data_IF_551292259411
#
_entry.id   IF_551292259411
#
_cell.length_a   1.000
_cell.length_b   1.000
_cell.length_c   1.000
_cell.angle_alpha   90.00
_cell.angle_beta   90.00
_cell.angle_gamma   90.00
#
_symmetry.space_group_name_H-M   'P 1'
#
loop_
_entity.id
_entity.type
_entity.pdbx_description
1 polymer ?
#
# COMPACT_ATOMS: atom_id res chain seq x y z
N UNK A 1 19.79 -33.83 -1.96
CA UNK A 1 18.85 -32.87 -1.43
C UNK A 1 18.92 -32.37 -2.96
N UNK A 2 17.02 -32.14 -3.26
CA UNK A 2 16.95 -31.72 -4.69
C UNK A 2 17.72 -30.10 -5.26
N UNK A 3 18.31 -30.26 -6.70
CA UNK A 3 18.17 -28.94 -7.28
C UNK A 3 16.91 -28.76 -8.11
N UNK A 4 16.63 -27.57 -7.76
CA UNK A 4 15.46 -27.34 -8.95
C UNK A 4 16.16 -26.60 -10.26
N UNK A 5 14.94 -26.55 -11.60
CA UNK A 5 15.89 -25.54 -12.62
C UNK A 5 14.39 -25.16 -12.85
N UNK A 6 14.36 -23.54 -12.74
CA UNK A 6 12.84 -23.29 -12.52
C UNK A 6 13.03 -22.34 -13.89
N UNK A 7 12.21 -21.96 -14.48
CA UNK A 7 11.76 -21.23 -15.83
C UNK A 7 10.82 -20.05 -14.74
N UNK A 8 11.66 -18.84 -14.99
CA UNK A 8 10.36 -17.79 -14.54
C UNK A 8 9.94 -16.82 -15.24
N UNK A 9 8.91 -16.42 -15.55
CA UNK A 9 8.81 -15.00 -16.61
C UNK A 9 7.96 -14.24 -16.07
N UNK A 10 7.53 -13.23 -15.98
CA UNK A 10 6.33 -12.60 -16.04
C UNK A 10 5.03 -12.85 -17.16
N UNK A 11 3.79 -12.66 -16.19
CA UNK A 11 3.06 -13.39 -17.11
C UNK A 11 2.68 -12.77 -18.83
N UNK A 12 2.58 -14.16 -19.13
CA UNK A 12 2.00 -13.66 -20.95
C UNK A 12 3.92 -13.74 -21.56
N UNK A 13 5.14 -13.48 -20.96
CA UNK A 13 6.05 -13.33 -21.09
C UNK A 13 6.89 -14.12 -21.83
N UNK A 14 6.82 -15.71 -21.09
CA UNK A 14 7.70 -16.60 -21.22
C UNK A 14 8.59 -17.22 -22.62
N UNK A 15 8.39 -16.48 -23.77
CA UNK A 15 9.28 -16.73 -25.28
C UNK A 15 9.99 -15.12 -24.96
N UNK A 16 9.73 -13.72 -24.61
CA UNK A 16 10.08 -12.48 -24.52
C UNK A 16 11.16 -12.51 -23.78
N UNK A 17 10.96 -12.69 -22.60
CA UNK A 17 11.49 -12.57 -20.89
C UNK A 17 10.95 -13.03 -19.93
N UNK A 18 12.19 -14.01 -19.58
CA UNK A 18 12.35 -15.36 -18.46
C UNK A 18 13.69 -15.44 -18.29
N UNK A 19 14.12 -15.93 -16.87
CA UNK A 19 14.94 -16.27 -16.30
C UNK A 19 15.21 -17.56 -15.82
N UNK A 20 16.19 -18.62 -15.96
CA UNK A 20 16.47 -19.98 -16.02
C UNK A 20 17.22 -19.54 -14.30
N UNK A 21 16.58 -20.48 -13.37
CA UNK A 21 17.08 -20.55 -11.63
C UNK A 21 17.71 -21.80 -11.61
N UNK A 22 18.34 -21.78 -11.07
CA UNK A 22 19.17 -22.81 -10.36
C UNK A 22 19.06 -22.63 -8.96
N UNK A 23 18.70 -23.52 -8.23
CA UNK A 23 18.22 -23.24 -6.79
C UNK A 23 18.06 -25.09 -5.85
N UNK A 24 18.50 -24.74 -4.43
CA UNK A 24 18.53 -25.80 -3.67
C UNK A 24 17.17 -25.97 -3.13
N UNK A 25 16.66 -27.01 -3.06
CA UNK A 25 15.52 -27.28 -2.51
C UNK A 25 15.68 -27.75 -0.29
N UNK A 26 16.97 -26.95 -0.01
CA UNK A 26 16.98 -26.77 1.10
C UNK A 26 16.69 -25.20 1.20
N UNK A 27 16.43 -24.10 0.03
CA UNK A 27 16.26 -23.33 0.38
C UNK A 27 15.02 -22.86 0.35
N UNK A 28 14.27 -21.40 0.95
CA UNK A 28 13.11 -21.38 0.90
C UNK A 28 12.30 -20.45 -0.03
N UNK A 29 10.86 -19.99 0.40
CA UNK A 29 10.20 -19.46 -0.78
C UNK A 29 10.24 -18.36 -0.83
N UNK A 30 10.77 -17.66 0.33
CA UNK A 30 11.74 -16.32 0.50
C UNK A 30 13.25 -16.27 0.17
N UNK A 31 13.66 -17.21 -0.15
CA UNK A 31 14.98 -17.02 -1.21
C UNK A 31 15.03 -16.69 -2.38
N UNK A 32 13.56 -17.81 -2.64
CA UNK A 32 13.15 -17.90 -4.16
C UNK A 32 12.75 -16.48 -4.69
N UNK A 33 11.97 -15.77 -3.81
CA UNK A 33 11.49 -14.75 -4.15
C UNK A 33 12.81 -13.40 -4.37
N UNK A 34 13.67 -13.29 -3.77
CA UNK A 34 14.92 -13.07 -3.57
C UNK A 34 15.41 -12.38 -4.84
N UNK A 35 15.86 -13.54 -5.18
CA UNK A 35 16.80 -14.07 -6.19
C UNK A 35 16.19 -14.20 -7.86
N UNK A 36 14.38 -14.04 -7.82
CA UNK A 36 13.60 -13.60 -9.12
C UNK A 36 13.31 -12.28 -8.84
N UNK A 37 13.71 -11.13 -7.75
CA UNK A 37 13.50 -9.73 -7.82
C UNK A 37 14.80 -9.35 -8.20
N UNK A 38 15.88 -9.80 -7.74
CA UNK A 38 17.07 -9.72 -7.78
C UNK A 38 17.44 -9.98 -9.86
N UNK A 39 16.62 -10.88 -10.09
CA UNK A 39 17.31 -11.43 -11.29
C UNK A 39 16.47 -10.29 -12.25
N UNK A 40 15.32 -9.85 -12.16
CA UNK A 40 14.98 -8.65 -12.95
C UNK A 40 14.53 -7.27 -12.56
N UNK A 41 16.06 -7.36 -11.55
CA UNK A 41 16.46 -5.60 -11.35
C UNK A 41 15.28 -5.20 -10.33
N UNK A 42 14.18 -5.92 -9.79
CA UNK A 42 13.25 -4.93 -9.31
C UNK A 42 13.56 -4.57 -7.70
N UNK A 43 13.21 -3.63 -7.00
CA UNK A 43 13.02 -3.21 -5.63
C UNK A 43 12.37 -4.38 -4.88
N UNK A 44 12.88 -4.64 -3.57
CA UNK A 44 12.48 -5.76 -3.05
C UNK A 44 11.37 -5.36 -1.87
N UNK A 45 10.67 -4.25 -1.89
CA UNK A 45 9.93 -3.53 -0.96
C UNK A 45 8.45 -3.54 -0.68
N UNK A 46 7.83 -4.74 -1.70
CA UNK A 46 6.79 -5.31 -1.24
C UNK A 46 6.20 -6.57 -0.91
N UNK A 47 4.44 -6.50 -0.51
CA UNK A 47 4.32 -8.15 0.06
C UNK A 47 4.45 -8.94 -1.52
N UNK A 48 3.92 -10.05 -0.99
CA UNK A 48 4.32 -11.11 -1.98
C UNK A 48 3.25 -12.56 -1.32
N UNK A 49 3.26 -13.32 -2.44
CA UNK A 49 2.34 -14.80 -1.88
C UNK A 49 3.01 -15.34 -2.75
N UNK A 50 2.74 -17.08 -2.96
CA UNK A 50 3.05 -18.00 -4.04
C UNK A 50 1.67 -18.80 -3.89
N UNK A 51 1.35 -19.14 -5.32
CA UNK A 51 0.07 -19.77 -5.60
C UNK A 51 0.74 -21.37 -6.22
N UNK A 52 0.38 -21.95 -5.39
CA UNK A 52 1.02 -24.01 -6.03
C UNK A 52 -0.50 -24.14 -7.17
N UNK A 53 -1.23 -23.55 -7.22
CA UNK A 53 -2.78 -23.63 -7.97
C UNK A 53 -2.84 -23.03 -9.26
N UNK A 54 -1.97 -21.96 -8.98
CA UNK A 54 -2.14 -21.21 -10.05
C UNK A 54 -3.25 -20.11 -9.52
N UNK A 55 -4.01 -20.31 -8.32
CA UNK A 55 -5.38 -19.05 -7.66
C UNK A 55 -4.60 -17.91 -7.28
N UNK A 56 -4.78 -16.33 -7.73
CA UNK A 56 -4.37 -15.52 -6.77
C UNK A 56 -5.53 -15.73 -5.09
N UNK A 57 -5.02 -14.89 -4.21
CA UNK A 57 -6.05 -14.61 -2.93
C UNK A 57 -6.40 -15.83 -2.78
N UNK A 58 -5.82 -16.77 -2.50
CA UNK A 58 -6.62 -18.02 -2.02
C UNK A 58 -5.64 -18.54 -0.60
N UNK A 59 -6.33 -18.44 0.14
CA UNK A 59 -6.34 -19.38 1.94
C UNK A 59 -5.24 -20.26 1.78
N UNK A 60 -5.17 -20.99 0.28
CA UNK A 60 -4.07 -22.18 0.28
C UNK A 60 -2.79 -21.69 -0.24
N UNK A 61 -2.71 -20.06 0.15
CA UNK A 61 -1.29 -19.74 -0.97
C UNK A 61 -0.27 -19.33 0.02
N UNK A 62 1.24 -19.17 -0.39
CA UNK A 62 2.11 -19.35 0.33
C UNK A 62 2.45 -17.97 0.71
N UNK A 63 2.08 -16.96 1.97
CA UNK A 63 1.89 -15.86 2.10
C UNK A 63 3.34 -15.29 2.88
N UNK A 64 4.03 -14.71 2.56
CA UNK A 64 5.35 -13.77 3.32
C UNK A 64 4.62 -12.97 4.43
N UNK A 65 3.61 -12.18 4.62
CA UNK A 65 2.52 -11.81 5.61
C UNK A 65 1.27 -12.45 5.97
N UNK A 66 0.76 -13.28 6.29
CA UNK A 66 -0.71 -13.68 6.87
C UNK A 66 -1.32 -12.77 6.91
N UNK A 67 -2.33 -12.14 6.71
CA UNK A 67 -3.54 -11.42 6.86
C UNK A 67 -4.13 -11.47 8.25
N UNK A 68 -4.03 -12.64 8.90
CA UNK A 68 -4.92 -13.56 10.61
C UNK A 68 -3.78 -13.55 11.65
N UNK A 69 -2.60 -13.16 12.32
CA UNK A 69 -1.94 -13.83 13.37
C UNK A 69 -1.23 -15.11 12.99
N UNK A 70 -0.62 -14.75 12.07
CA UNK A 70 -0.17 -16.43 11.41
C UNK A 70 1.32 -15.90 11.14
N UNK A 71 1.98 -17.15 11.31
CA UNK A 71 3.33 -16.96 10.46
C UNK A 71 3.39 -16.95 9.48
N UNK A 72 5.15 -16.24 8.72
CA UNK A 72 5.08 -16.53 7.02
C UNK A 72 5.39 -17.92 6.73
N UNK A 73 4.31 -17.62 5.83
CA UNK A 73 4.47 -19.64 5.43
C UNK A 73 5.70 -19.95 4.25
N UNK A 74 6.12 -18.84 3.65
CA UNK A 74 7.32 -18.36 2.77
C UNK A 74 8.63 -18.90 3.05
N UNK A 75 8.62 -19.32 4.52
CA UNK A 75 9.66 -19.71 5.11
C UNK A 75 9.91 -21.47 5.13
N UNK A 76 9.11 -21.65 4.46
CA UNK A 76 9.03 -23.08 3.92
C UNK A 76 9.83 -23.64 2.82
N UNK A 77 10.52 -24.79 3.19
CA UNK A 77 11.82 -25.19 1.93
C UNK A 77 10.89 -25.80 0.70
N UNK A 78 11.82 -25.65 -0.32
CA UNK A 78 11.62 -26.06 -1.88
C UNK A 78 11.23 -27.33 -1.71
N UNK A 79 11.98 -28.28 -0.75
CA UNK A 79 12.08 -29.83 -0.93
C UNK A 79 10.52 -30.15 0.17
N UNK A 80 9.80 -29.46 0.71
CA UNK A 80 8.86 -29.56 1.60
C UNK A 80 7.14 -29.28 0.35
N UNK A 81 7.39 -28.82 -0.58
CA UNK A 81 6.58 -28.63 -1.24
C UNK A 81 5.87 -29.50 -2.00
N UNK A 82 7.03 -30.81 -2.65
CA UNK A 82 6.64 -31.35 -3.22
C UNK A 82 6.16 -31.27 -4.69
N UNK A 83 6.90 -30.52 -5.43
CA UNK A 83 7.16 -29.87 -6.77
C UNK A 83 7.32 -30.84 -7.80
N UNK A 84 7.03 -31.22 -8.73
CA UNK A 84 7.47 -32.33 -9.84
C UNK A 84 7.69 -31.16 -11.21
N UNK A 85 8.54 -32.26 -12.13
CA UNK A 85 9.13 -32.01 -13.11
C UNK A 85 7.77 -31.46 -14.00
N UNK A 86 7.72 -30.19 -14.99
CA UNK A 86 6.98 -29.59 -15.79
C UNK A 86 5.44 -28.72 -15.24
N UNK A 87 5.44 -29.19 -13.38
CA UNK A 87 4.69 -28.23 -12.79
C UNK A 87 4.84 -26.53 -12.52
N UNK A 88 3.74 -26.02 -12.73
CA UNK A 88 3.69 -24.34 -12.51
C UNK A 88 3.15 -24.66 -11.41
N UNK A 89 3.74 -23.15 -11.16
CA UNK A 89 3.24 -22.19 -9.76
C UNK A 89 3.77 -20.83 -10.30
N UNK A 90 2.33 -19.59 -9.07
CA UNK A 90 3.33 -18.20 -9.41
C UNK A 90 3.87 -17.67 -8.32
N UNK A 91 4.33 -16.46 -8.18
CA UNK A 91 4.60 -15.96 -7.05
C UNK A 91 4.01 -14.23 -8.51
N UNK A 92 3.16 -13.64 -7.28
CA UNK A 92 2.03 -12.97 -6.95
C UNK A 92 3.00 -11.76 -6.15
N UNK A 93 3.82 -10.95 -6.63
CA UNK A 93 4.47 -9.77 -6.37
C UNK A 93 3.68 -8.39 -6.31
N UNK A 94 4.05 -7.56 -5.36
CA UNK A 94 3.58 -6.49 -5.43
C UNK A 94 1.91 -6.25 -5.66
N UNK A 95 0.99 -6.25 -4.36
CA UNK A 95 -0.34 -6.24 -4.71
C UNK A 95 -1.01 -5.09 -5.34
N UNK A 96 -0.04 -3.78 -4.91
CA UNK A 96 -0.57 -2.82 -5.84
C UNK A 96 -0.61 -2.76 -7.33
N UNK A 97 0.92 -2.94 -7.78
CA UNK A 97 0.84 -3.22 -9.40
C UNK A 97 0.56 -4.66 -9.98
N UNK A 98 0.21 -5.55 -9.09
CA UNK A 98 -0.28 -6.55 -9.64
C UNK A 98 0.58 -8.15 -10.32
N UNK A 99 1.94 -7.76 -10.12
CA UNK A 99 3.10 -8.53 -10.45
C UNK A 99 3.06 -9.71 -10.55
N UNK A 100 2.57 -10.55 -11.50
CA UNK A 100 2.60 -12.17 -11.81
C UNK A 100 3.87 -13.08 -12.59
N UNK A 101 4.85 -13.20 -12.19
CA UNK A 101 5.38 -14.69 -12.05
C UNK A 101 5.09 -15.23 -12.24
N UNK A 102 5.05 -16.05 -13.69
CA UNK A 102 4.94 -17.79 -13.51
C UNK A 102 6.28 -18.39 -13.52
N UNK A 103 5.96 -19.78 -12.94
CA UNK A 103 7.61 -20.24 -12.33
C UNK A 103 6.98 -21.56 -12.85
N UNK A 104 7.97 -22.24 -14.19
CA UNK A 104 7.93 -23.51 -14.37
C UNK A 104 9.06 -24.73 -13.75
N UNK A 105 8.99 -25.52 -13.35
CA UNK A 105 9.95 -26.32 -12.88
C UNK A 105 10.24 -27.45 -14.17
N UNK A 106 11.37 -26.79 -14.45
CA UNK A 106 12.06 -27.75 -15.48
C UNK A 106 12.67 -28.85 -15.19
N UNK A 107 13.51 -28.89 -14.58
CA UNK A 107 14.03 -30.19 -14.42
C UNK A 107 14.02 -30.38 -12.91
N UNK A 108 14.32 -31.77 -11.81
CA UNK A 108 14.83 -31.65 -11.03
C UNK A 108 15.48 -32.46 -10.65
N UNK A 109 16.62 -32.75 -10.12
CA UNK A 109 17.84 -34.00 -9.85
C UNK A 109 18.40 -33.72 -8.21
N UNK A 110 18.58 -35.27 -7.61
CA UNK A 110 19.38 -35.33 -6.68
C UNK A 110 20.81 -34.95 -6.44
N UNK A 111 21.17 -33.95 -5.46
CA UNK A 111 22.79 -33.35 -5.61
C UNK A 111 23.07 -33.54 -3.97
N UNK A 112 24.38 -33.44 -4.15
CA UNK A 112 25.02 -34.16 -2.31
C UNK A 112 25.58 -32.57 -2.36
N UNK A 113 25.61 -31.29 -2.89
CA UNK A 113 26.75 -30.04 -2.51
C UNK A 113 25.27 -29.62 -2.97
N UNK A 114 24.67 -28.36 -2.34
CA UNK A 114 24.37 -27.26 -2.01
C UNK A 114 24.43 -26.55 -3.05
N UNK A 115 23.33 -25.89 -3.99
CA UNK A 115 23.77 -24.68 -5.19
C UNK A 115 23.64 -23.73 -4.77
N UNK A 116 24.37 -22.31 -4.76
CA UNK A 116 23.77 -21.20 -4.31
C UNK A 116 23.10 -20.64 -5.43
N UNK A 117 21.80 -20.26 -5.04
CA UNK A 117 20.72 -19.81 -5.90
C UNK A 117 21.68 -19.31 -6.83
N UNK A 118 21.39 -19.04 -8.23
CA UNK A 118 21.68 -18.33 -9.34
C UNK A 118 21.11 -18.61 -10.58
N UNK A 119 21.24 -17.18 -11.51
CA UNK A 119 20.59 -17.33 -12.80
C UNK A 119 21.41 -18.02 -13.98
N UNK A 120 21.16 -18.95 -14.31
CA UNK A 120 21.95 -19.59 -15.57
C UNK A 120 21.78 -19.33 -17.05
N UNK A 121 20.63 -18.79 -17.25
CA UNK A 121 20.16 -18.29 -18.38
C UNK A 121 19.27 -17.37 -18.25
N UNK A 122 19.40 -16.16 -19.18
CA UNK A 122 18.79 -15.05 -19.30
C UNK A 122 18.05 -14.32 -20.42
N UNK A 123 16.70 -13.92 -21.07
CA UNK A 123 16.81 -13.18 -22.07
C UNK A 123 15.71 -12.45 -22.02
N UNK A 124 15.85 -10.99 -22.39
CA UNK A 124 14.18 -10.10 -22.16
C UNK A 124 15.17 -9.20 -20.95
N UNK A 125 14.32 -7.96 -21.03
CA UNK A 125 13.99 -6.97 -19.67
C UNK A 125 12.28 -6.56 -19.60
N UNK A 126 12.17 -6.01 -18.36
CA UNK A 126 11.28 -5.93 -18.39
C UNK A 126 11.59 -4.92 -16.99
N UNK A 127 11.24 -3.40 -17.12
CA UNK A 127 11.00 -2.79 -16.10
C UNK A 127 9.83 -2.60 -15.15
N UNK A 128 10.30 -2.32 -13.75
CA UNK A 128 9.70 -2.71 -12.82
C UNK A 128 8.21 -1.26 -13.00
N UNK A 129 8.99 -0.26 -12.56
CA UNK A 129 8.24 1.11 -12.60
C UNK A 129 8.49 2.14 -13.97
N UNK A 130 8.59 1.66 -15.08
CA UNK A 130 8.60 2.90 -16.21
C UNK A 130 8.73 4.46 -15.82
N UNK A 131 9.59 4.79 -15.83
CA UNK A 131 9.09 6.70 -15.51
C UNK A 131 8.64 6.94 -16.64
N UNK A 132 7.22 7.03 -15.83
CA UNK A 132 6.15 7.84 -16.72
C UNK A 132 6.28 9.05 -17.17
N UNK A 133 7.56 9.42 -18.15
CA UNK A 133 8.01 10.96 -18.62
C UNK A 133 7.90 10.95 -19.46
N UNK A 134 7.28 10.04 -20.27
CA UNK A 134 7.24 10.24 -22.37
C UNK A 134 5.94 9.62 -22.72
N UNK A 135 4.31 10.24 -22.48
CA UNK A 135 3.23 10.33 -23.28
C UNK A 135 3.91 11.01 -24.22
N UNK A 136 3.48 10.87 -25.66
CA UNK A 136 3.29 11.32 -26.62
C UNK A 136 2.15 12.91 -26.53
N UNK A 137 2.87 13.93 -26.46
CA UNK A 137 2.28 15.69 -26.92
C UNK A 137 1.61 15.60 -28.08
N UNK A 138 0.33 14.78 -28.06
CA UNK A 138 -0.54 14.58 -29.61
C UNK A 138 -2.09 14.36 -28.84
N UNK A 139 -2.84 14.32 -27.63
CA UNK A 139 -3.67 14.92 -27.46
C UNK A 139 -3.33 16.35 -26.07
N UNK A 140 -4.12 17.04 -26.47
CA UNK A 140 -4.11 18.80 -26.22
C UNK A 140 -4.93 18.36 -24.72
N UNK A 141 -4.33 17.49 -23.66
CA UNK A 141 -4.79 18.00 -22.61
C UNK A 141 -4.18 18.74 -21.48
N UNK A 142 -4.20 20.25 -21.63
CA UNK A 142 -4.12 21.15 -20.77
C UNK A 142 -3.66 20.51 -19.23
N UNK A 143 -2.59 19.48 -19.11
CA UNK A 143 -1.79 19.78 -17.77
C UNK A 143 -1.93 20.58 -17.55
N UNK A 144 -2.76 21.67 -16.72
CA UNK A 144 -3.09 22.15 -15.55
C UNK A 144 -1.31 22.71 -14.96
N UNK A 145 -0.30 22.86 -15.00
CA UNK A 145 0.71 23.16 -14.22
C UNK A 145 0.21 23.41 -13.38
N UNK A 146 0.62 22.32 -11.63
CA UNK A 146 0.13 22.28 -10.55
C UNK A 146 -0.09 24.13 -10.33
N UNK A 147 -0.92 24.69 -10.07
CA UNK A 147 -0.80 25.63 -9.17
C UNK A 147 0.41 26.44 -8.55
N UNK A 148 0.99 27.61 -8.57
CA UNK A 148 2.05 27.65 -7.82
C UNK A 148 1.20 28.01 -6.35
N UNK A 149 -0.15 28.27 -5.88
CA UNK A 149 -0.66 28.00 -4.81
C UNK A 149 -0.63 26.89 -4.66
N UNK A 150 -1.16 25.83 -4.65
CA UNK A 150 -0.69 24.43 -4.35
C UNK A 150 0.47 23.73 -4.45
N UNK A 151 1.62 24.28 -4.92
CA UNK A 151 2.99 23.94 -4.90
C UNK A 151 3.31 24.36 -2.83
N UNK A 152 2.67 25.97 -3.23
CA UNK A 152 2.77 25.99 -1.64
C UNK A 152 2.33 25.87 -0.46
N UNK A 153 0.81 26.02 -0.71
CA UNK A 153 0.51 25.25 0.40
C UNK A 153 1.24 24.21 0.48
N UNK A 154 1.54 22.57 -0.08
CA UNK A 154 2.13 22.03 0.68
C UNK A 154 3.70 22.03 1.10
N UNK A 155 3.96 22.98 0.63
CA UNK A 155 5.03 23.70 1.61
C UNK A 155 4.74 24.10 2.72
N UNK A 156 4.15 24.64 2.79
CA UNK A 156 3.40 25.20 4.45
C UNK A 156 3.44 23.61 5.23
N UNK A 157 2.29 23.12 4.76
CA UNK A 157 1.59 21.74 5.14
C UNK A 157 3.07 21.20 6.04
N UNK A 158 3.90 20.73 5.04
CA UNK A 158 5.28 20.11 5.36
C UNK A 158 5.56 20.73 6.76
N UNK A 159 6.00 21.95 7.25
CA UNK A 159 6.01 22.40 8.14
C UNK A 159 5.24 22.43 9.54
N UNK A 160 3.87 21.74 9.12
CA UNK A 160 3.09 21.65 10.36
C UNK A 160 3.09 20.16 10.60
N UNK A 161 3.58 19.38 9.63
CA UNK A 161 3.70 17.97 9.54
C UNK A 161 5.09 17.77 10.27
N UNK A 162 5.76 18.51 10.31
CA UNK A 162 7.48 18.44 10.57
C UNK A 162 7.17 18.42 12.27
N UNK A 163 6.47 20.00 12.49
CA UNK A 163 6.15 19.76 13.85
C UNK A 163 5.40 19.06 14.83
N UNK A 164 4.52 18.45 14.01
CA UNK A 164 3.73 17.17 14.60
C UNK A 164 4.10 16.21 15.18
N UNK A 165 4.77 15.80 14.03
CA UNK A 165 6.09 14.59 14.17
C UNK A 165 6.91 14.71 15.29
N UNK A 166 7.30 16.28 15.69
CA UNK A 166 8.92 16.52 16.70
C UNK A 166 8.01 16.24 17.97
N UNK A 167 6.21 16.58 18.07
CA UNK A 167 5.40 16.46 19.48
C UNK A 167 5.51 14.38 19.38
N UNK A 168 5.38 14.04 18.23
CA UNK A 168 5.18 12.17 18.58
C UNK A 168 5.92 11.82 18.77
N UNK A 169 7.32 11.96 18.68
CA UNK A 169 8.67 11.94 18.82
C UNK A 169 8.98 11.62 20.64
N UNK A 170 9.06 13.65 21.03
CA UNK A 170 8.85 13.67 21.63
C UNK A 170 7.78 13.21 23.21
N UNK A 171 6.62 12.93 22.29
CA UNK A 171 5.78 12.26 23.57
C UNK A 171 5.66 10.42 23.86
N UNK A 172 7.08 10.07 23.41
CA UNK A 172 7.28 8.40 23.83
C UNK A 172 6.44 7.82 22.97
N UNK A 173 5.46 7.59 22.15
CA UNK A 173 4.62 6.86 21.56
C UNK A 173 5.33 5.93 20.37
N UNK A 174 4.68 4.63 20.25
CA UNK A 174 5.60 3.86 18.95
C UNK A 174 5.83 4.08 18.09
N UNK A 175 6.30 4.01 17.67
CA UNK A 175 6.74 4.22 15.61
C UNK A 175 5.80 3.86 14.78
N UNK A 176 5.19 2.79 15.37
CA UNK A 176 3.37 2.47 14.25
C UNK A 176 2.64 3.28 14.70
N UNK A 177 2.67 3.98 15.84
CA UNK A 177 1.65 4.85 16.20
C UNK A 177 1.84 6.25 15.73
N UNK A 178 3.01 6.66 15.35
CA UNK A 178 3.99 7.82 14.83
C UNK A 178 3.25 7.77 13.25
N UNK A 179 3.58 6.47 12.55
CA UNK A 179 3.56 6.68 11.35
C UNK A 179 1.81 6.91 11.34
N UNK A 180 0.95 5.92 11.70
CA UNK A 180 -0.57 6.08 11.51
C UNK A 180 -1.50 7.53 11.71
N UNK A 181 -1.07 8.42 12.68
CA UNK A 181 -1.01 9.32 13.12
C UNK A 181 -0.39 10.55 11.80
N UNK A 182 0.95 10.40 11.52
CA UNK A 182 1.15 11.03 10.20
C UNK A 182 0.22 10.66 8.73
N UNK A 183 0.27 9.89 8.83
CA UNK A 183 -0.58 9.26 7.34
C UNK A 183 -1.66 9.87 7.04
N UNK A 184 -2.77 9.59 8.22
CA UNK A 184 -3.94 10.15 8.64
C UNK A 184 -3.98 11.86 8.84
N UNK A 185 -2.84 12.54 9.14
CA UNK A 185 -2.76 13.79 8.64
C UNK A 185 -2.35 14.56 7.35
N UNK A 186 -1.39 14.02 7.02
CA UNK A 186 -0.93 14.19 5.99
C UNK A 186 -2.22 14.26 4.56
N UNK A 187 -2.63 12.88 4.73
CA UNK A 187 -4.09 12.98 3.79
C UNK A 187 -4.66 13.87 4.05
N UNK A 188 -5.16 14.47 4.99
CA UNK A 188 -6.24 15.57 5.71
C UNK A 188 -5.67 16.79 4.91
N UNK A 189 -4.60 17.27 4.92
CA UNK A 189 -3.72 18.54 4.90
C UNK A 189 -3.86 18.45 3.07
N UNK A 190 -2.97 17.62 2.39
CA UNK A 190 -2.36 17.07 1.53
C UNK A 190 -3.12 16.50 0.28
N UNK A 191 -4.42 16.00 0.52
CA UNK A 191 -5.47 15.52 -0.66
C UNK A 191 -6.50 16.03 -0.56
N UNK A 192 -7.24 16.29 0.75
CA UNK A 192 -8.71 16.60 0.94
C UNK A 192 -8.69 18.35 1.05
N UNK A 193 -7.61 18.76 2.03
CA UNK A 193 -8.35 20.56 2.00
C UNK A 193 -8.00 20.95 0.60
N UNK A 194 -6.60 20.77 -0.55
CA UNK A 194 -6.69 21.33 -1.76
C UNK A 194 -8.10 20.90 -2.28
N UNK A 195 -8.85 19.83 -2.08
CA UNK A 195 -10.04 19.21 -2.93
C UNK A 195 -11.15 19.93 -2.36
N UNK A 196 -11.46 20.88 -1.54
CA UNK A 196 -12.88 21.39 -0.99
C UNK A 196 -13.49 22.68 -1.16
N UNK A 197 -12.43 23.74 -2.60
CA UNK A 197 -13.53 24.40 -2.96
C UNK A 197 -12.63 25.07 -4.29
N UNK A 198 -12.69 26.08 -5.20
CA UNK A 198 -11.90 26.37 -6.02
C UNK A 198 -10.18 27.40 -5.79
N UNK A 199 -10.75 27.21 -4.45
CA UNK A 199 -9.92 28.28 -3.18
C UNK A 199 -8.76 27.22 -2.41
N UNK A 200 -7.63 27.08 -2.31
CA UNK A 200 -7.17 26.38 -1.61
C UNK A 200 -7.86 26.77 -0.54
N UNK A 201 -7.85 25.54 0.50
CA UNK A 201 -7.81 25.26 1.93
C UNK A 201 -6.88 25.12 2.80
N UNK A 202 -6.50 26.37 3.57
CA UNK A 202 -5.54 26.12 4.37
C UNK A 202 -5.77 25.54 5.63
N UNK A 203 -4.29 24.79 6.59
CA UNK A 203 -4.46 24.41 7.43
C UNK A 203 -5.31 24.79 8.87
N UNK A 204 -5.39 25.99 8.51
CA UNK A 204 -6.22 26.71 10.02
C UNK A 204 -7.61 26.83 9.61
N UNK A 205 -8.08 27.47 8.59
CA UNK A 205 -9.49 26.84 8.14
C UNK A 205 -9.90 25.36 7.76
N UNK A 206 -8.60 24.06 7.57
CA UNK A 206 -9.15 22.87 8.07
C UNK A 206 -9.61 22.67 9.77
N UNK A 207 -9.38 23.66 10.78
CA UNK A 207 -9.99 23.52 11.64
C UNK A 207 -12.12 23.78 11.91
N UNK A 208 -12.01 24.39 10.75
CA UNK A 208 -13.53 24.62 10.99
C UNK A 208 -14.46 23.99 10.51
N UNK A 209 -15.78 23.98 11.57
CA UNK A 209 -16.65 22.84 11.43
C UNK A 209 -17.43 22.47 10.14
N UNK A 210 -17.29 23.02 9.53
CA UNK A 210 -17.76 22.90 7.73
C UNK A 210 -17.17 21.92 7.47
N UNK A 211 -15.55 22.27 7.34
CA UNK A 211 -14.90 21.22 6.64
C UNK A 211 -14.64 20.09 7.22
N UNK A 212 -14.49 19.81 8.46
CA UNK A 212 -14.39 18.77 9.05
C UNK A 212 -15.62 17.90 8.83
N UNK A 213 -17.37 18.92 9.00
CA UNK A 213 -18.68 17.68 8.83
C UNK A 213 -18.28 17.23 7.36
N UNK A 214 -17.99 18.25 6.11
CA UNK A 214 -17.79 17.47 5.06
C UNK A 214 -17.01 16.33 5.10
N UNK A 215 -15.50 16.55 5.37
CA UNK A 215 -14.43 15.36 5.69
C UNK A 215 -15.27 14.13 5.82
N UNK A 216 -15.64 14.37 6.95
CA UNK A 216 -16.01 12.94 7.65
C UNK A 216 -17.31 12.23 7.79
N UNK A 217 -18.27 13.31 7.66
CA UNK A 217 -20.00 13.24 7.11
C UNK A 217 -19.77 12.70 5.77
N UNK A 218 -19.06 13.03 4.76
CA UNK A 218 -19.19 12.61 3.10
C UNK A 218 -17.82 12.12 2.03
N UNK A 219 -16.93 13.05 2.21
CA UNK A 219 -15.66 12.56 1.46
C UNK A 219 -15.24 11.59 2.24
N UNK A 220 -15.16 11.29 3.36
CA UNK A 220 -14.26 10.32 3.94
C UNK A 220 -15.03 8.73 3.59
N UNK A 221 -16.22 8.68 4.21
CA UNK A 221 -16.86 7.41 3.46
C UNK A 221 -16.93 7.17 1.67
N UNK A 222 -17.22 8.41 1.45
CA UNK A 222 -17.71 8.15 -0.34
C UNK A 222 -16.65 8.15 -1.24
N UNK A 223 -15.51 8.94 -0.85
CA UNK A 223 -14.14 9.03 -1.75
C UNK A 223 -12.82 8.39 -1.22
N UNK A 224 -13.02 7.61 0.34
CA UNK A 224 -11.79 6.94 0.75
C UNK A 224 -11.85 5.29 0.61
N UNK A 225 -11.20 4.36 -0.78
CA UNK A 225 -11.65 3.27 -0.34
C UNK A 225 -11.58 2.26 0.89
N UNK A 226 -10.53 2.73 1.59
CA UNK A 226 -10.16 2.33 3.07
C UNK A 226 -11.62 2.92 4.10
N UNK A 227 -12.68 3.23 4.13
CA UNK A 227 -13.46 3.67 4.87
C UNK A 227 -14.33 2.54 5.58
N UNK A 228 -14.16 2.47 6.95
CA UNK A 228 -14.72 2.05 7.60
C UNK A 228 -14.89 2.80 8.97
N UNK A 229 -15.87 2.24 10.28
CA UNK A 229 -16.19 3.54 11.11
C UNK A 229 -15.39 3.01 12.14
N UNK A 230 -14.61 2.13 11.85
CA UNK A 230 -13.26 1.93 13.09
C UNK A 230 -11.82 3.03 12.48
N UNK A 231 -11.55 3.17 11.03
CA UNK A 231 -10.96 3.70 10.60
C UNK A 231 -11.31 5.23 10.62
N UNK A 232 -12.26 5.85 10.05
CA UNK A 232 -12.53 6.94 10.60
C UNK A 232 -12.66 7.40 12.04
N UNK A 233 -12.88 6.92 12.90
CA UNK A 233 -12.94 6.84 14.22
C UNK A 233 -11.12 7.45 14.41
N UNK A 234 -10.60 6.15 13.88
CA UNK A 234 -8.50 6.78 14.15
C UNK A 234 -8.15 8.33 13.26
N UNK A 235 -8.43 7.82 12.12
CA UNK A 235 -8.18 9.55 11.27
C UNK A 235 -8.65 10.87 12.59
N UNK A 236 -10.31 10.62 12.61
CA UNK A 236 -10.55 11.40 13.96
C UNK A 236 -9.39 11.56 15.03
N UNK A 237 -9.21 10.95 15.59
CA UNK A 237 -8.30 10.64 16.78
C UNK A 237 -6.60 11.48 16.48
N UNK A 238 -6.32 11.32 14.97
CA UNK A 238 -4.99 11.69 14.71
C UNK A 238 -5.09 13.28 14.46
N UNK A 239 -6.80 13.66 13.41
CA UNK A 239 -6.54 15.31 13.70
C UNK A 239 -6.81 16.20 14.81
N UNK A 240 -7.94 15.34 15.52
CA UNK A 240 -7.56 15.86 16.68
C UNK A 240 -6.01 15.95 17.36
N UNK A 241 -5.36 15.03 17.61
CA UNK A 241 -4.31 15.35 18.38
C UNK A 241 -3.00 16.24 17.61
N UNK A 242 -3.12 16.58 15.91
CA UNK A 242 -2.66 17.51 15.47
C UNK A 242 -3.24 18.64 15.80
N UNK A 243 -4.86 19.27 15.95
CA UNK A 243 -4.90 20.35 16.17
C UNK A 243 -4.81 20.82 17.49
N UNK A 244 -4.83 19.52 18.23
CA UNK A 244 -4.38 19.87 19.62
C UNK A 244 -2.90 20.34 19.93
N UNK A 245 -2.01 19.77 19.05
CA UNK A 245 -0.86 20.11 18.55
C UNK A 245 0.06 21.86 18.09
N UNK A 246 -1.38 22.20 17.16
CA UNK A 246 -1.26 22.65 16.63
C UNK A 246 -1.94 24.39 17.57
N UNK A 247 -2.76 24.15 18.51
CA UNK A 247 -2.83 24.91 19.43
C UNK A 247 -1.63 25.28 20.63
N UNK A 248 -0.83 24.09 20.54
CA UNK A 248 0.10 24.27 21.97
C UNK A 248 0.96 24.75 21.47
N UNK A 249 1.36 24.80 20.02
CA UNK A 249 2.37 25.67 18.93
C UNK A 249 1.65 27.53 19.06
N UNK A 250 0.17 27.62 19.50
CA UNK A 250 -0.21 28.95 19.01
C UNK A 250 -0.18 29.28 17.14
N UNK A 251 -0.58 27.90 16.26
CA UNK A 251 -0.82 27.72 15.45
C UNK A 251 -2.46 28.26 14.60
N UNK A 252 -2.94 27.88 15.98
CA UNK A 252 -4.27 27.90 15.53
C UNK A 252 -5.03 28.43 17.68
N UNK A 253 -6.29 28.81 17.82
CA UNK A 253 -6.60 29.20 19.07
C UNK A 253 -7.08 28.28 20.54
N UNK A 254 -6.90 28.18 21.19
CA UNK A 254 -7.45 26.88 22.43
C UNK A 254 -8.88 27.05 22.45
N UNK A 255 -9.51 28.17 22.06
CA UNK A 255 -10.91 28.25 22.03
C UNK A 255 -11.35 27.51 20.46
N UNK A 256 -10.92 27.52 19.44
CA UNK A 256 -11.02 26.51 17.83
C UNK A 256 -10.81 25.24 18.22
N UNK A 257 -9.60 24.81 19.15
CA UNK A 257 -9.52 23.63 19.04
C UNK A 257 -10.42 22.92 20.17
N UNK A 258 -11.12 23.77 21.36
CA UNK A 258 -12.20 23.21 21.91
C UNK A 258 -13.85 23.46 21.02
N UNK A 259 -13.84 24.21 20.11
CA UNK A 259 -14.88 23.90 19.08
C UNK A 259 -14.88 22.66 18.51
N UNK A 260 -13.54 22.03 18.11
CA UNK A 260 -12.80 21.31 17.29
C UNK A 260 -12.99 20.01 17.84
N UNK A 261 -13.06 19.82 19.26
CA UNK A 261 -12.86 18.71 19.97
C UNK A 261 -14.80 18.26 20.52
N UNK A 262 -15.80 19.62 21.12
CA UNK A 262 -16.91 19.53 21.03
C UNK A 262 -17.76 19.08 19.69
N UNK A 263 -17.65 19.64 18.55
CA UNK A 263 -17.82 18.73 17.11
C UNK A 263 -17.45 16.82 16.86
N UNK A 264 -16.45 17.22 17.48
CA UNK A 264 -15.66 15.19 17.34
C UNK A 264 -16.66 14.73 18.33
N UNK A 265 -17.18 14.92 19.72
CA UNK A 265 -17.77 14.38 20.71
C UNK A 265 -19.41 14.40 20.62
N UNK A 266 -20.09 15.55 19.67
CA UNK A 266 -21.36 15.18 19.21
C UNK A 266 -21.73 14.46 17.90
N UNK A 267 -20.69 14.40 16.84
CA UNK A 267 -20.99 13.91 15.48
C UNK A 267 -20.75 12.70 15.48
N UNK A 268 -18.96 12.08 16.15
CA UNK A 268 -18.28 11.42 15.68
C UNK A 268 -19.18 10.04 15.41
N UNK A 269 -20.24 9.96 16.64
CA UNK A 269 -21.35 8.51 16.46
C UNK A 269 -22.23 8.65 15.41
N UNK A 270 -22.43 9.71 14.83
CA UNK A 270 -23.75 9.73 13.30
C UNK A 270 -22.89 9.42 12.22
N UNK A 271 -21.52 9.85 12.05
CA UNK A 271 -20.42 9.59 10.85
C UNK A 271 -20.13 8.48 10.82
N UNK A 272 -19.78 7.29 11.89
CA UNK A 272 -19.57 6.23 12.47
C UNK A 272 -20.64 5.47 11.73
N UNK A 273 -21.97 5.79 12.21
CA UNK A 273 -23.03 4.86 11.46
C UNK A 273 -23.08 5.18 10.07
N UNK A 274 -23.09 6.27 9.22
CA UNK A 274 -23.36 6.84 8.15
C UNK A 274 -22.16 6.15 7.64
N UNK A 275 -21.05 5.92 7.63
CA UNK A 275 -19.74 4.85 6.92
C UNK A 275 -20.53 3.44 7.24
N UNK A 276 -21.13 3.19 8.79
CA UNK A 276 -21.35 1.70 8.61
C UNK A 276 -22.36 1.72 7.34
N UNK A 277 -23.54 2.15 7.40
CA UNK A 277 -24.87 2.24 6.38
C UNK A 277 -24.22 2.40 5.06
N UNK A 278 -23.27 2.66 4.93
CA UNK A 278 -22.31 3.37 3.18
C UNK A 278 -21.89 1.84 2.63
N UNK A 279 -21.05 1.30 4.03
CA UNK A 279 -20.22 -0.58 3.63
C UNK A 279 -21.34 -1.52 3.53
N UNK A 280 -22.84 -1.11 4.68
CA UNK A 280 -22.97 -2.48 4.52
C UNK A 280 -24.40 -2.50 3.49
N UNK A 281 -24.69 -1.62 2.61
CA UNK A 281 -25.85 -0.90 1.42
C UNK A 281 -24.88 -1.43 0.06
N UNK A 282 -23.66 -1.84 0.10
CA UNK A 282 -23.55 -2.76 -0.82
C UNK A 282 -23.34 -4.42 -0.91
N UNK A 283 -24.11 -5.30 -0.62
CA UNK A 283 -24.68 -6.19 -1.02
C UNK A 283 -26.11 -5.83 -1.46
N UNK A 284 -26.35 -6.33 -2.18
CA UNK A 284 -28.07 -6.73 -3.21
C UNK A 284 -28.07 -5.94 -3.68
N UNK A 285 -27.70 -4.96 -4.71
CA UNK A 285 -28.67 -4.40 -5.52
C UNK A 285 -27.88 -3.34 -6.68
N UNK A 286 -26.80 -4.13 -7.54
CA UNK A 286 -26.14 -4.12 -8.88
C UNK A 286 -26.01 -4.61 -10.15
N UNK A 287 -26.97 -5.40 -10.08
CA UNK A 287 -26.97 -6.15 -11.45
C UNK A 287 -28.69 -6.53 -11.74
N UNK A 288 -29.03 -5.81 -11.83
CA UNK A 288 -30.55 -5.87 -12.67
C UNK A 288 -30.55 -4.15 -13.37
N UNK A 289 -30.16 -3.79 -14.42
CA UNK A 289 -31.00 -3.25 -15.58
C UNK A 289 -30.03 -3.42 -17.06
#
# INVERSE_FOLDING_TARGET
MKQYTLKVYPQGQSRKTYRVIEISGNDTLDRLCEVILAAFDFIHEHMYEFSMTGKLYSDDNYSCYPEYKGQPSTDTKLDKLGLQKEQKFILHYDFGDDWVFEIQVQDIHDEKTRVIAHVTEEKGSVEQYPDYDDWDDDDDYDYDEEPDEAIEARKENKKYLDMFLKDLKASGVSTKTIQNHMDNVDFYLTDYLPFTDEEYTDMKAGAESFILRDFFGYYYTHKCMWSTPNNLKTTGASIKKFYKCMADHGEISKEKYKELCTLFKEEMADWQEECRRFNDDDDDDFFLY
#
